data_IF_830238199650
#
_entry.id   IF_830238199650
#
_cell.length_a   1.000
_cell.length_b   1.000
_cell.length_c   1.000
_cell.angle_alpha   90.00
_cell.angle_beta   90.00
_cell.angle_gamma   90.00
#
_symmetry.space_group_name_H-M   'P 1'
#
loop_
_entity.id
_entity.type
_entity.pdbx_description
1 polymer ?
#
# COMPACT_ATOMS: atom_id res chain seq x y z
N UNK A 1 22.86 -12.69 4.10
CA UNK A 1 21.50 -12.39 4.35
C UNK A 1 21.31 -10.88 4.84
N UNK A 2 20.06 -10.24 4.81
CA UNK A 2 20.46 -9.13 5.75
C UNK A 2 19.41 -9.46 7.06
N UNK A 3 19.78 -8.38 7.76
CA UNK A 3 19.17 -8.67 9.41
C UNK A 3 17.94 -8.96 9.24
N UNK A 4 17.00 -8.07 8.17
CA UNK A 4 15.96 -8.26 7.74
C UNK A 4 15.35 -9.56 7.51
N UNK A 5 16.33 -10.28 6.37
CA UNK A 5 16.08 -11.91 6.09
C UNK A 5 16.38 -12.75 7.12
N UNK A 6 16.73 -12.65 8.42
CA UNK A 6 17.17 -13.15 9.10
C UNK A 6 15.54 -13.48 10.09
N UNK A 7 15.56 -12.08 10.19
CA UNK A 7 14.12 -11.87 11.03
C UNK A 7 12.77 -12.88 10.35
N UNK A 8 12.57 -12.91 8.82
CA UNK A 8 11.68 -13.29 8.25
C UNK A 8 12.06 -14.70 8.01
N UNK A 9 13.24 -15.51 8.11
CA UNK A 9 13.50 -16.97 8.25
C UNK A 9 13.29 -16.97 9.47
N UNK A 10 13.28 -16.33 10.56
CA UNK A 10 12.70 -16.88 12.02
C UNK A 10 11.37 -16.97 12.39
N UNK A 11 10.51 -16.08 11.19
CA UNK A 11 9.35 -16.40 11.26
C UNK A 11 8.48 -17.38 10.56
N UNK A 12 9.45 -17.51 9.68
CA UNK A 12 8.89 -18.69 8.60
C UNK A 12 9.24 -20.03 8.85
N UNK A 13 10.52 -20.16 10.10
CA UNK A 13 10.56 -21.41 10.92
C UNK A 13 9.58 -21.50 12.05
N UNK A 14 8.81 -20.60 12.36
CA UNK A 14 8.35 -20.68 13.86
C UNK A 14 7.16 -20.89 13.09
N UNK A 15 6.41 -20.53 12.01
CA UNK A 15 5.37 -20.74 11.39
C UNK A 15 5.46 -22.07 10.86
N UNK A 16 6.26 -22.50 10.27
CA UNK A 16 6.59 -24.05 9.82
C UNK A 16 5.93 -25.01 11.00
N UNK A 17 6.74 -24.78 12.55
CA UNK A 17 7.12 -25.71 13.72
C UNK A 17 5.25 -25.20 14.31
N UNK A 18 4.52 -24.33 14.17
CA UNK A 18 3.02 -24.20 14.27
C UNK A 18 2.10 -25.30 13.44
N UNK A 19 2.58 -24.93 12.10
CA UNK A 19 1.08 -25.19 11.31
C UNK A 19 2.07 -26.77 10.78
N UNK A 20 3.00 -27.38 10.85
CA UNK A 20 3.22 -28.89 10.54
C UNK A 20 3.13 -29.84 11.82
N UNK A 21 2.77 -29.70 12.75
CA UNK A 21 2.91 -30.09 14.12
C UNK A 21 3.89 -31.18 14.08
N UNK A 22 5.31 -30.89 13.70
CA UNK A 22 6.44 -31.47 13.90
C UNK A 22 6.98 -31.12 15.24
N UNK A 23 8.02 -31.80 15.72
CA UNK A 23 9.25 -31.98 16.80
C UNK A 23 10.02 -30.71 16.55
N UNK A 24 10.92 -29.98 17.16
CA UNK A 24 11.75 -29.22 16.31
C UNK A 24 13.17 -30.17 15.70
N UNK A 25 13.12 -31.23 16.88
CA UNK A 25 14.51 -32.14 16.20
C UNK A 25 13.88 -32.85 14.78
N UNK A 26 12.86 -32.59 14.11
CA UNK A 26 12.65 -33.23 12.81
C UNK A 26 12.51 -32.16 11.99
N UNK A 27 12.61 -30.88 12.37
CA UNK A 27 13.08 -30.16 11.00
C UNK A 27 14.05 -29.54 10.32
N UNK A 28 14.35 -29.34 8.95
CA UNK A 28 15.24 -29.50 8.37
C UNK A 28 15.17 -28.05 7.44
N UNK A 29 15.46 -27.25 7.88
CA UNK A 29 15.61 -25.64 6.80
C UNK A 29 16.48 -26.09 5.88
N UNK A 30 16.45 -26.54 4.61
CA UNK A 30 17.26 -26.04 3.72
C UNK A 30 17.12 -24.84 2.22
N UNK A 31 16.11 -23.83 2.31
CA UNK A 31 15.22 -23.10 1.83
C UNK A 31 15.88 -21.98 1.72
N UNK A 32 16.79 -21.55 0.19
CA UNK A 32 16.64 -20.08 0.48
C UNK A 32 15.48 -19.63 -0.28
N UNK A 33 15.03 -18.05 0.25
CA UNK A 33 13.63 -17.56 -0.39
C UNK A 33 13.66 -16.34 0.04
N UNK A 34 13.66 -15.74 -1.11
CA UNK A 34 13.30 -13.88 -1.33
C UNK A 34 11.84 -13.70 -1.95
N UNK A 35 11.54 -12.19 -1.61
CA UNK A 35 10.45 -12.30 -1.56
C UNK A 35 10.16 -11.79 -3.40
N UNK A 36 8.93 -12.43 -3.60
CA UNK A 36 8.70 -11.88 -5.02
C UNK A 36 8.38 -10.68 -5.55
N UNK A 37 8.19 -9.71 -4.18
CA UNK A 37 8.16 -7.98 -4.77
C UNK A 37 8.94 -7.87 -3.91
N UNK A 38 9.50 -6.07 -3.92
CA UNK A 38 10.70 -5.16 -3.89
C UNK A 38 9.74 -4.50 -2.53
N UNK A 39 8.27 -4.11 -3.38
CA UNK A 39 7.30 -3.30 -2.49
C UNK A 39 6.36 -3.92 -2.15
N UNK A 40 5.86 -4.32 -0.42
CA UNK A 40 5.17 -4.73 0.19
C UNK A 40 4.22 -3.74 1.28
N UNK A 41 2.91 -3.40 0.88
CA UNK A 41 2.77 -1.79 1.76
C UNK A 41 1.43 -2.26 1.66
N UNK A 42 0.86 -1.69 3.26
CA UNK A 42 0.04 -1.35 3.47
C UNK A 42 -0.34 -0.24 3.10
N UNK A 43 -1.94 0.39 2.74
CA UNK A 43 -2.39 1.79 3.14
C UNK A 43 -3.56 2.06 4.26
N UNK A 44 -3.17 2.69 4.96
CA UNK A 44 -4.18 2.80 5.75
C UNK A 44 -4.98 4.05 5.43
N UNK A 45 -6.31 4.15 5.91
CA UNK A 45 -7.11 5.11 5.18
C UNK A 45 -7.94 6.12 6.84
N UNK A 46 -6.65 6.06 7.72
CA UNK A 46 -6.87 6.53 8.76
C UNK A 46 -6.69 8.34 8.75
N UNK A 47 -8.08 9.18 8.98
CA UNK A 47 -7.89 10.16 9.28
C UNK A 47 -7.53 10.88 10.67
N UNK A 48 -7.07 12.27 11.01
CA UNK A 48 -6.74 12.66 12.26
C UNK A 48 -7.64 12.53 13.36
N UNK A 49 -8.72 12.83 13.03
CA UNK A 49 -9.94 12.77 14.07
C UNK A 49 -9.78 11.42 14.37
N UNK A 50 -9.18 10.38 14.25
CA UNK A 50 -9.48 9.03 14.47
C UNK A 50 -10.62 8.10 14.10
N UNK A 51 -11.16 8.86 12.98
CA UNK A 51 -12.16 7.87 12.22
C UNK A 51 -11.25 7.16 10.89
N UNK A 52 -11.48 5.63 10.57
CA UNK A 52 -11.16 5.59 9.20
C UNK A 52 -12.16 5.39 8.17
N UNK A 53 -11.25 5.97 7.02
CA UNK A 53 -12.23 5.66 5.66
C UNK A 53 -12.50 4.16 5.75
N UNK A 54 -13.43 3.75 5.52
CA UNK A 54 -14.15 2.46 5.13
C UNK A 54 -13.74 1.49 6.90
N UNK A 55 -13.83 2.27 7.95
CA UNK A 55 -13.32 1.74 8.67
C UNK A 55 -14.54 0.68 9.45
N UNK A 56 -14.28 -0.90 9.93
CA UNK A 56 -15.05 -1.55 10.38
C UNK A 56 -14.45 -2.40 11.80
N UNK A 57 -13.13 -2.01 12.38
CA UNK A 57 -12.48 -2.71 13.31
C UNK A 57 -12.22 -1.56 14.40
N UNK A 58 -13.29 -0.56 14.32
CA UNK A 58 -13.04 0.54 15.41
C UNK A 58 -12.27 1.76 14.92
N UNK A 59 -11.58 2.02 16.08
CA UNK A 59 -11.02 3.55 15.34
C UNK A 59 -9.43 3.35 14.98
N UNK A 60 -9.07 4.38 14.28
CA UNK A 60 -7.47 4.50 14.55
C UNK A 60 -6.75 4.43 15.66
N UNK A 61 -5.79 3.59 15.60
CA UNK A 61 -4.97 3.61 16.43
C UNK A 61 -2.97 4.54 16.41
N UNK A 62 -3.55 4.81 15.20
CA UNK A 62 -2.71 5.99 15.05
C UNK A 62 -2.72 7.65 15.34
N UNK A 63 -4.04 7.87 15.06
CA UNK A 63 -4.36 8.68 15.32
C UNK A 63 -5.75 8.97 16.21
N UNK A 64 -5.46 10.35 16.76
CA UNK A 64 -7.19 10.93 17.57
C UNK A 64 -7.11 12.41 18.10
N UNK A 65 -7.98 13.16 17.68
CA UNK A 65 -8.39 14.52 17.72
C UNK A 65 -7.14 15.13 17.42
N UNK A 66 -6.62 14.69 15.99
CA UNK A 66 -5.50 15.60 15.37
C UNK A 66 -4.08 15.93 16.14
N UNK A 67 -4.25 14.64 16.86
CA UNK A 67 -2.76 14.03 17.29
C UNK A 67 -2.57 12.56 16.90
N UNK A 68 -0.97 12.40 17.21
CA UNK A 68 -0.67 11.64 16.86
C UNK A 68 -0.44 10.19 18.31
N UNK A 69 -1.15 9.30 17.73
CA UNK A 69 -1.44 8.07 18.73
C UNK A 69 0.44 7.69 19.50
N UNK A 70 0.53 7.10 20.61
CA UNK A 70 1.85 6.91 20.66
C UNK A 70 1.62 5.79 21.98
N UNK A 71 1.08 4.72 21.01
CA UNK A 71 1.05 3.25 21.83
C UNK A 71 2.21 2.12 21.85
N UNK A 72 3.24 2.56 22.32
CA UNK A 72 4.55 1.64 22.02
C UNK A 72 3.89 0.11 21.89
N UNK A 73 3.76 -0.40 23.19
CA UNK A 73 3.34 -1.83 22.67
C UNK A 73 2.60 -2.17 21.66
N UNK A 74 0.97 -1.53 21.50
CA UNK A 74 0.57 -1.89 20.28
C UNK A 74 1.35 -1.82 18.93
N UNK A 75 1.29 -0.73 18.89
CA UNK A 75 2.52 -0.40 17.54
C UNK A 75 3.53 -1.47 17.35
N UNK A 76 4.44 -1.75 18.54
CA UNK A 76 5.56 -2.66 18.33
C UNK A 76 5.16 -3.87 17.95
N UNK A 77 3.78 -4.76 18.50
CA UNK A 77 2.81 -5.69 18.17
C UNK A 77 2.53 -5.53 16.72
N UNK A 78 2.02 -4.98 16.26
CA UNK A 78 1.72 -4.53 14.56
C UNK A 78 2.59 -4.69 14.05
N UNK A 79 4.02 -4.04 14.19
CA UNK A 79 5.04 -3.81 13.45
C UNK A 79 5.12 -5.62 13.18
N UNK A 80 5.55 -5.92 14.32
CA UNK A 80 6.17 -7.62 14.49
C UNK A 80 5.08 -8.44 13.54
N UNK A 81 3.93 -8.18 13.73
CA UNK A 81 2.57 -8.50 13.10
C UNK A 81 3.27 -8.16 11.45
N UNK A 82 2.58 -7.60 10.86
CA UNK A 82 3.35 -7.19 9.63
C UNK A 82 5.15 -7.68 9.06
N UNK A 83 5.81 -7.94 9.42
CA UNK A 83 7.06 -8.56 9.68
C UNK A 83 6.96 -10.11 9.50
N UNK A 84 6.11 -10.44 10.47
CA UNK A 84 5.53 -12.00 10.02
C UNK A 84 5.07 -12.67 9.40
N UNK A 85 4.52 -11.64 8.18
CA UNK A 85 4.22 -12.51 7.04
C UNK A 85 4.86 -11.20 6.04
N UNK A 86 5.88 -10.88 6.18
CA UNK A 86 6.32 -10.23 5.05
C UNK A 86 6.16 -8.86 4.61
N UNK A 87 5.29 -8.19 5.06
CA UNK A 87 5.20 -6.55 4.85
C UNK A 87 6.43 -5.72 5.43
N UNK A 88 6.78 -4.53 3.79
CA UNK A 88 7.32 -3.72 4.46
C UNK A 88 7.57 -2.47 4.22
N UNK A 89 6.42 -2.03 4.11
CA UNK A 89 5.81 -0.70 4.27
C UNK A 89 4.48 -0.34 4.61
N UNK A 90 4.48 0.56 5.31
CA UNK A 90 3.04 1.71 5.16
C UNK A 90 3.02 2.66 5.37
N UNK A 91 1.65 3.65 4.71
CA UNK A 91 1.35 4.95 5.11
C UNK A 91 0.18 4.51 6.22
N UNK A 92 0.02 5.58 6.88
CA UNK A 92 -0.55 5.60 8.15
C UNK A 92 -1.74 6.60 8.58
N UNK A 93 -1.92 7.34 7.06
CA UNK A 93 -2.90 8.30 6.95
C UNK A 93 -3.45 8.22 5.74
N UNK A 94 -4.77 8.28 5.32
CA UNK A 94 -5.96 8.59 4.38
C UNK A 94 -5.00 9.49 3.23
N UNK A 95 -5.32 8.93 2.19
CA UNK A 95 -4.74 8.95 0.98
C UNK A 95 -5.71 10.63 0.04
N UNK A 96 -6.95 11.07 1.08
CA UNK A 96 -7.44 11.85 0.69
C UNK A 96 -7.09 13.12 2.17
N UNK A 97 -5.74 13.53 1.87
CA UNK A 97 -5.11 14.81 2.59
C UNK A 97 -5.77 16.07 2.87
N UNK A 98 -6.21 16.29 4.05
CA UNK A 98 -6.90 17.65 4.46
C UNK A 98 -6.31 18.22 5.49
N UNK A 99 -6.65 19.08 5.77
CA UNK A 99 -7.12 19.46 7.59
C UNK A 99 -5.50 19.46 7.87
N UNK A 100 -5.51 19.01 9.37
CA UNK A 100 -4.62 18.40 10.32
C UNK A 100 -3.91 17.36 9.30
N UNK A 101 -3.92 16.11 8.25
CA UNK A 101 -3.13 15.62 7.96
C UNK A 101 -1.91 16.02 6.73
N UNK A 102 -2.64 17.69 6.45
CA UNK A 102 -1.27 18.25 5.61
C UNK A 102 -0.44 18.81 6.39
N UNK A 103 0.11 18.72 7.88
CA UNK A 103 0.52 19.22 8.72
C UNK A 103 1.50 18.42 9.13
N UNK A 104 1.27 16.74 8.58
CA UNK A 104 2.28 15.61 9.08
C UNK A 104 3.60 15.67 8.52
N UNK A 105 4.02 16.45 7.50
CA UNK A 105 5.11 17.20 6.78
C UNK A 105 6.13 18.11 7.69
N UNK A 106 5.46 18.72 8.89
CA UNK A 106 5.74 19.93 9.73
C UNK A 106 6.25 19.57 11.18
N UNK A 107 7.06 20.59 11.52
CA UNK A 107 7.92 20.17 12.71
C UNK A 107 6.36 20.14 14.12
N UNK A 108 5.71 20.03 13.79
CA UNK A 108 4.29 19.91 14.62
C UNK A 108 4.67 18.34 14.79
N UNK A 109 5.01 17.46 14.03
CA UNK A 109 4.41 15.84 14.04
C UNK A 109 6.00 15.11 14.05
N UNK A 110 6.93 15.75 13.77
CA UNK A 110 8.23 14.80 13.59
C UNK A 110 8.94 14.18 14.90
N UNK A 111 8.47 14.85 16.22
CA UNK A 111 8.40 14.48 17.09
C UNK A 111 8.13 12.83 17.72
N UNK A 112 6.94 13.49 17.19
CA UNK A 112 5.85 11.97 17.48
C UNK A 112 6.34 10.63 15.89
N UNK A 113 6.64 11.01 14.92
CA UNK A 113 6.45 10.17 13.58
C UNK A 113 8.22 9.65 13.73
N UNK A 114 8.94 10.42 14.78
CA UNK A 114 10.10 10.00 14.79
C UNK A 114 10.39 8.58 15.70
N UNK A 115 8.93 8.91 16.48
CA UNK A 115 8.97 7.33 17.64
C UNK A 115 8.39 6.39 16.60
N UNK A 116 7.56 6.45 15.76
CA UNK A 116 7.03 5.83 14.97
C UNK A 116 8.41 4.80 14.22
N UNK A 117 9.20 5.58 13.82
CA UNK A 117 10.58 5.46 12.70
C UNK A 117 11.18 4.27 13.93
N UNK A 118 11.53 4.60 14.78
CA UNK A 118 12.34 3.44 16.27
C UNK A 118 11.60 2.79 16.28
N UNK A 119 9.97 2.30 16.24
CA UNK A 119 9.30 1.26 16.26
C UNK A 119 9.37 0.42 14.68
N UNK A 120 9.32 0.63 14.03
CA UNK A 120 8.94 -0.41 13.04
C UNK A 120 10.33 -0.28 12.41
N UNK A 121 11.09 0.68 11.74
CA UNK A 121 12.37 0.06 11.56
C UNK A 121 13.44 -1.21 11.82
N UNK A 122 13.13 -1.49 12.98
CA UNK A 122 13.66 -2.57 13.62
C UNK A 122 13.08 -3.89 12.78
N UNK A 123 11.82 -3.95 12.54
CA UNK A 123 11.21 -5.09 11.58
C UNK A 123 11.39 -4.55 10.11
N UNK A 124 12.03 -3.64 9.65
CA UNK A 124 12.05 -3.90 8.09
C UNK A 124 10.90 -2.98 7.67
N UNK A 125 10.35 -2.61 8.81
CA UNK A 125 8.86 -1.97 7.85
C UNK A 125 9.06 -0.56 7.94
N UNK A 126 9.36 0.15 6.38
CA UNK A 126 9.33 1.61 6.46
C UNK A 126 7.83 2.51 6.12
N UNK A 127 8.20 3.94 7.27
CA UNK A 127 6.91 4.26 7.24
C UNK A 127 6.93 5.24 5.60
N UNK A 128 5.29 5.48 5.40
CA UNK A 128 5.69 6.48 4.44
C UNK A 128 4.16 7.07 4.72
N UNK A 129 3.99 8.60 4.32
CA UNK A 129 3.37 9.62 4.21
C UNK A 129 2.67 10.02 3.34
N UNK A 130 1.13 9.89 3.39
CA UNK A 130 0.51 10.64 2.37
C UNK A 130 -0.10 11.88 2.19
N UNK A 131 0.73 12.46 1.17
CA UNK A 131 0.72 14.20 1.44
C UNK A 131 -0.39 14.68 0.45
N UNK A 132 -0.73 16.26 0.55
CA UNK A 132 -1.10 16.71 -0.05
C UNK A 132 -0.73 17.17 -1.26
N UNK A 133 -1.05 17.35 -2.57
CA UNK A 133 -0.33 17.54 -3.62
C UNK A 133 -0.32 19.30 -3.37
N UNK A 134 -1.45 20.07 -3.15
CA UNK A 134 -1.04 21.55 -2.78
C UNK A 134 -0.50 22.00 -1.63
N UNK A 135 0.36 21.38 -1.14
CA UNK A 135 0.62 21.79 0.07
C UNK A 135 1.37 23.24 0.09
N UNK A 136 2.36 23.56 -1.05
CA UNK A 136 3.03 24.47 -0.92
C UNK A 136 1.90 25.93 -0.77
N UNK A 137 0.29 25.65 -1.18
CA UNK A 137 -0.87 26.41 -0.88
C UNK A 137 -0.98 26.59 0.15
N UNK A 138 -1.43 25.37 1.31
CA UNK A 138 -2.06 25.17 2.63
C UNK A 138 -0.73 25.69 3.85
N UNK A 139 0.17 25.38 3.51
CA UNK A 139 1.35 25.33 4.19
C UNK A 139 2.19 26.49 4.28
N UNK A 140 2.58 26.72 2.92
CA UNK A 140 3.49 27.72 1.81
C UNK A 140 3.12 28.99 1.75
N UNK A 141 1.64 29.28 1.77
CA UNK A 141 1.11 30.97 1.67
C UNK A 141 1.16 30.53 -0.05
N UNK A 142 1.40 29.87 -1.08
CA UNK A 142 1.80 29.91 -2.11
C UNK A 142 0.62 30.40 -2.86
N UNK A 143 -0.03 31.26 -4.12
CA UNK A 143 -1.42 31.21 -4.54
C UNK A 143 -1.12 29.73 -5.98
N UNK A 144 -0.18 29.14 -6.01
CA UNK A 144 -0.35 27.96 -7.05
C UNK A 144 0.47 26.88 -6.30
N UNK A 145 -0.09 25.60 -6.90
CA UNK A 145 0.51 24.12 -6.82
C UNK A 145 0.91 23.70 -8.19
N UNK A 146 1.44 24.66 -9.11
CA UNK A 146 1.79 24.03 -10.72
C UNK A 146 3.03 23.48 -10.58
N UNK A 147 3.28 21.94 -11.06
CA UNK A 147 4.59 21.31 -11.13
C UNK A 147 5.37 21.79 -11.99
N UNK A 148 5.10 22.82 -12.67
CA UNK A 148 5.97 23.34 -13.81
C UNK A 148 6.75 24.72 -12.75
N UNK A 149 6.05 24.93 -11.77
CA UNK A 149 6.76 26.24 -11.21
C UNK A 149 7.84 26.30 -10.50
N UNK A 150 8.46 27.09 -10.83
CA UNK A 150 10.09 27.07 -10.14
C UNK A 150 10.10 26.82 -8.69
N UNK A 151 9.02 27.70 -8.66
CA UNK A 151 8.66 28.51 -6.84
C UNK A 151 8.31 27.32 -6.26
N UNK A 152 7.41 26.48 -6.60
CA UNK A 152 6.72 25.06 -6.10
C UNK A 152 7.49 24.17 -6.31
N UNK A 153 8.81 23.68 -7.23
CA UNK A 153 9.64 22.91 -7.51
C UNK A 153 10.63 22.95 -6.03
N UNK A 154 10.75 24.43 -5.79
CA UNK A 154 11.83 25.05 -4.74
C UNK A 154 11.47 24.60 -3.36
N UNK A 155 10.08 25.14 -3.31
CA UNK A 155 9.64 24.62 -1.71
C UNK A 155 9.17 23.40 -1.64
N UNK A 156 8.66 22.41 -2.51
CA UNK A 156 9.18 21.04 -1.97
C UNK A 156 10.05 20.48 -2.15
N UNK A 157 11.54 21.14 -2.55
CA UNK A 157 12.70 20.49 -2.56
C UNK A 157 13.22 20.98 -0.98
N UNK A 158 13.10 22.39 -0.75
CA UNK A 158 12.77 22.50 0.65
C UNK A 158 12.78 22.01 1.68
N UNK A 159 11.03 21.62 1.44
CA UNK A 159 10.21 20.66 2.48
C UNK A 159 11.08 19.15 2.15
N UNK A 160 11.30 18.49 1.39
CA UNK A 160 11.79 17.78 1.57
C UNK A 160 12.97 17.29 2.00
N UNK A 161 13.71 18.12 2.45
CA UNK A 161 15.64 18.43 3.06
C UNK A 161 15.24 18.15 4.54
N UNK A 162 13.99 19.19 4.88
CA UNK A 162 13.12 19.55 6.23
C UNK A 162 12.82 18.02 6.97
N UNK A 163 11.99 17.47 6.07
CA UNK A 163 11.20 16.38 6.39
C UNK A 163 12.44 15.19 6.67
N UNK A 164 13.45 15.09 5.48
CA UNK A 164 14.18 13.68 5.90
C UNK A 164 15.49 14.36 6.89
N UNK A 165 16.01 15.40 6.90
CA UNK A 165 16.64 16.04 8.34
C UNK A 165 16.07 15.48 9.73
N UNK A 166 14.33 15.31 9.68
CA UNK A 166 13.88 15.16 10.92
C UNK A 166 13.19 13.35 11.08
N UNK A 167 13.14 13.39 10.19
CA UNK A 167 12.98 11.97 9.72
C UNK A 167 13.94 10.97 9.16
N UNK A 168 15.43 10.85 9.12
CA UNK A 168 15.97 9.42 8.60
C UNK A 168 15.36 8.22 8.71
N UNK A 169 15.26 8.13 7.16
CA UNK A 169 14.74 6.50 7.20
C UNK A 169 12.87 6.75 6.79
N UNK A 170 12.61 7.57 7.01
CA UNK A 170 11.17 7.51 5.92
C UNK A 170 11.33 7.38 4.84
N UNK A 171 10.35 5.94 3.84
CA UNK A 171 10.13 5.18 3.08
C UNK A 171 10.00 6.56 1.53
N UNK A 172 9.22 7.37 2.11
CA UNK A 172 8.41 8.09 1.14
C UNK A 172 7.49 8.93 1.09
N UNK A 173 6.80 8.79 -0.09
CA UNK A 173 5.45 9.91 0.01
C UNK A 173 4.28 9.11 -0.67
N UNK A 174 3.56 8.69 -0.38
CA UNK A 174 1.54 8.67 -1.23
C UNK A 174 1.13 9.60 -1.82
N UNK A 175 0.76 9.40 -2.87
CA UNK A 175 0.37 10.71 -3.32
C UNK A 175 -1.31 10.62 -4.06
N UNK A 176 -2.50 10.97 -3.94
CA UNK A 176 -3.93 10.98 -4.69
C UNK A 176 -3.93 12.59 -5.29
N UNK A 177 -4.03 13.04 -6.61
CA UNK A 177 -3.59 13.74 -6.88
C UNK A 177 -5.13 13.91 -7.85
N UNK A 178 -5.70 15.30 -8.23
CA UNK A 178 -6.80 15.46 -9.58
C UNK A 178 -8.10 14.40 -9.06
N UNK A 179 -8.54 14.24 -7.28
CA UNK A 179 -9.78 13.51 -7.25
C UNK A 179 -10.24 14.17 -6.00
N UNK A 180 -11.60 13.93 -6.01
CA UNK A 180 -12.66 14.53 -4.63
C UNK A 180 -11.87 15.52 -3.99
N UNK A 181 -12.35 16.86 -5.53
CA UNK A 181 -11.84 18.21 -5.14
C UNK A 181 -10.68 18.48 -4.61
N UNK A 182 -9.42 17.40 -4.99
CA UNK A 182 -8.07 17.98 -4.60
C UNK A 182 -7.50 18.36 -5.68
N UNK A 183 -6.42 19.54 -5.48
CA UNK A 183 -5.56 19.79 -6.92
C UNK A 183 -4.79 18.65 -7.21
N UNK A 184 -4.35 18.86 -8.32
CA UNK A 184 -3.51 18.03 -9.34
C UNK A 184 -3.21 18.74 -10.45
N UNK A 185 -1.78 17.70 -11.37
CA UNK A 185 -1.57 18.35 -11.98
C UNK A 185 -2.14 18.95 -13.39
N UNK A 186 -3.52 18.42 -13.66
CA UNK A 186 -4.36 18.75 -14.49
C UNK A 186 -5.35 19.79 -13.60
N UNK A 187 -5.18 20.66 -12.57
CA UNK A 187 -5.92 22.15 -12.57
C UNK A 187 -5.18 23.17 -12.66
N UNK A 188 -3.47 22.93 -13.36
CA UNK A 188 -3.01 23.80 -13.64
C UNK A 188 -2.57 23.28 -15.43
N UNK A 189 -3.30 22.28 -16.06
CA UNK A 189 -3.30 21.84 -17.64
C UNK A 189 -1.75 20.88 -17.85
N UNK A 190 -1.11 20.87 -16.39
CA UNK A 190 -0.01 19.43 -16.42
C UNK A 190 -0.63 17.99 -16.45
N UNK A 191 0.11 17.61 -16.95
CA UNK A 191 0.22 15.97 -17.07
C UNK A 191 0.49 15.08 -15.43
N UNK A 192 0.18 14.32 -15.61
CA UNK A 192 0.61 13.20 -14.08
C UNK A 192 2.03 12.47 -13.64
N UNK A 193 3.07 12.70 -14.99
CA UNK A 193 4.34 12.76 -14.68
C UNK A 193 4.88 14.15 -14.29
N UNK A 194 4.06 15.16 -14.79
CA UNK A 194 4.58 16.82 -14.42
C UNK A 194 4.82 16.80 -12.85
N UNK A 195 3.59 16.10 -12.41
CA UNK A 195 3.42 16.44 -10.84
C UNK A 195 4.32 15.17 -10.20
N UNK A 196 4.22 13.98 -10.56
CA UNK A 196 5.02 12.75 -9.88
C UNK A 196 6.63 13.38 -9.76
N UNK A 197 7.10 13.70 -11.29
CA UNK A 197 8.26 14.16 -10.98
C UNK A 197 8.82 15.20 -10.83
N UNK A 198 8.51 16.43 -10.16
CA UNK A 198 9.13 17.39 -9.81
C UNK A 198 9.19 17.26 -7.90
N UNK A 199 7.72 16.01 -7.55
CA UNK A 199 8.04 15.29 -6.14
C UNK A 199 8.88 14.44 -6.19
N UNK A 200 8.96 13.81 -6.98
CA UNK A 200 10.49 12.35 -7.00
C UNK A 200 11.86 13.46 -7.06
N UNK A 201 11.75 14.32 -7.84
CA UNK A 201 13.46 14.93 -7.99
C UNK A 201 13.71 15.80 -7.01
N UNK A 202 12.24 16.25 -6.31
CA UNK A 202 12.58 17.13 -4.45
C UNK A 202 13.22 15.80 -3.44
N UNK A 203 12.50 14.31 -3.86
CA UNK A 203 12.67 13.54 -2.65
C UNK A 203 14.13 12.82 -2.73
N UNK A 204 14.34 12.79 -4.14
CA UNK A 204 15.52 11.73 -4.45
C UNK A 204 17.03 12.31 -3.81
N UNK A 205 17.00 13.37 -3.45
CA UNK A 205 18.26 13.74 -2.81
C UNK A 205 18.50 13.29 -1.61
N UNK A 206 17.25 13.13 -1.06
CA UNK A 206 16.87 12.10 0.64
C UNK A 206 17.11 11.23 0.42
N UNK A 207 17.17 10.20 -0.55
CA UNK A 207 16.53 8.95 -1.37
C UNK A 207 15.63 8.42 -0.53
N UNK A 208 13.89 9.53 -0.80
CA UNK A 208 12.92 9.00 -0.81
C UNK A 208 12.38 8.75 -2.36
N UNK A 209 11.06 7.93 -2.15
CA UNK A 209 10.04 7.25 -2.89
C UNK A 209 9.15 8.44 -3.06
N UNK A 210 8.35 8.25 -4.80
CA UNK A 210 7.11 8.73 -4.34
C UNK A 210 6.33 7.57 -5.22
N UNK A 211 5.23 7.48 -4.21
CA UNK A 211 3.66 6.46 -5.08
C UNK A 211 2.90 7.49 -5.30
N UNK A 212 2.83 7.40 -6.74
CA UNK A 212 1.87 8.20 -7.15
C UNK A 212 0.37 6.87 -7.74
N UNK A 213 -0.61 7.29 -6.92
CA UNK A 213 -1.95 6.96 -6.82
C UNK A 213 -2.88 6.86 -8.46
N UNK A 214 -2.41 6.15 -9.37
CA UNK A 214 -3.57 5.89 -10.85
C UNK A 214 -5.11 5.97 -10.52
N UNK A 215 -5.24 6.58 -9.42
CA UNK A 215 -6.77 6.79 -9.16
C UNK A 215 -7.41 8.57 -9.97
N UNK A 216 -6.90 8.37 -11.20
CA UNK A 216 -7.89 9.45 -11.58
C UNK A 216 -9.03 9.43 -12.41
N UNK A 217 -10.44 10.22 -12.37
CA UNK A 217 -10.71 10.43 -12.86
C UNK A 217 -11.16 12.12 -12.48
N UNK A 218 -11.35 12.80 -13.35
CA UNK A 218 -11.61 14.33 -13.35
C UNK A 218 -12.54 14.33 -12.62
N UNK A 219 -12.83 14.69 -11.36
CA UNK A 219 -14.01 14.90 -10.80
C UNK A 219 -15.13 15.93 -11.04
N UNK A 220 -14.32 16.98 -11.75
CA UNK A 220 -14.89 18.07 -12.53
C UNK A 220 -15.76 17.37 -13.73
N UNK A 221 -15.76 16.43 -14.28
CA UNK A 221 -15.16 16.34 -15.23
C UNK A 221 -17.16 16.14 -15.47
N UNK A 222 -18.04 16.47 -16.27
CA UNK A 222 -19.28 16.03 -16.95
C UNK A 222 -19.86 15.18 -17.24
N UNK A 223 -20.53 14.63 -16.12
CA UNK A 223 -20.82 13.21 -16.13
C UNK A 223 -21.65 12.84 -17.67
N UNK A 224 -22.22 13.92 -19.01
CA UNK A 224 -23.12 14.13 -19.74
C UNK A 224 -21.88 14.04 -20.57
N UNK A 225 -20.86 14.16 -20.44
CA UNK A 225 -19.79 13.70 -21.60
C UNK A 225 -19.43 12.39 -21.74
N UNK A 226 -19.90 11.87 -22.32
CA UNK A 226 -20.11 10.34 -23.04
C UNK A 226 -18.84 9.64 -23.83
N UNK A 227 -18.49 10.83 -23.70
CA UNK A 227 -16.49 10.38 -24.85
C UNK A 227 -15.51 9.80 -23.50
N UNK A 228 -15.59 10.30 -22.84
CA UNK A 228 -14.83 10.04 -21.11
C UNK A 228 -15.32 8.84 -20.69
N UNK A 229 -15.17 8.03 -20.33
CA UNK A 229 -15.14 6.30 -19.39
C UNK A 229 -14.47 6.35 -18.17
N UNK A 230 -15.15 6.95 -17.21
CA UNK A 230 -14.46 6.23 -16.08
C UNK A 230 -13.65 5.33 -16.13
N UNK A 231 -14.08 3.90 -16.40
CA UNK A 231 -13.01 2.75 -16.68
C UNK A 231 -11.91 2.66 -17.95
N UNK A 232 -12.17 3.96 -18.35
CA UNK A 232 -11.04 4.09 -19.62
C UNK A 232 -9.98 5.03 -18.69
N UNK A 233 -10.42 5.73 -18.21
CA UNK A 233 -9.73 7.26 -17.81
C UNK A 233 -8.21 7.11 -16.97
N UNK A 234 -8.01 6.19 -16.22
CA UNK A 234 -6.40 5.71 -15.70
C UNK A 234 -5.81 5.70 -16.93
N UNK A 235 -6.26 4.67 -17.73
CA UNK A 235 -5.48 4.25 -19.14
C UNK A 235 -4.91 5.22 -20.14
N UNK A 236 -6.25 5.99 -20.50
CA UNK A 236 -5.90 7.43 -20.99
C UNK A 236 -5.30 8.37 -20.59
N UNK A 237 -4.65 8.60 -19.40
CA UNK A 237 -4.11 9.22 -18.77
C UNK A 237 -2.84 9.40 -18.88
N UNK A 238 -2.63 7.82 -18.56
CA UNK A 238 -1.33 6.79 -17.60
C UNK A 238 -0.34 6.89 -19.02
N UNK A 239 -1.51 6.02 -19.88
CA UNK A 239 -0.71 5.08 -20.81
C UNK A 239 0.66 5.85 -21.61
N UNK A 240 0.17 7.05 -22.34
CA UNK A 240 0.40 8.01 -22.72
C UNK A 240 2.55 8.03 -22.05
N UNK A 241 2.29 7.95 -20.68
CA UNK A 241 3.12 9.16 -20.07
C UNK A 241 4.17 7.31 -20.05
N UNK A 242 3.97 6.26 -20.21
CA UNK A 242 5.27 5.61 -20.46
C UNK A 242 6.49 5.44 -20.60
N UNK A 243 7.55 5.91 -19.31
CA UNK A 243 9.03 6.07 -19.19
C UNK A 243 9.00 7.21 -19.24
N UNK A 244 8.22 7.88 -18.45
CA UNK A 244 8.21 9.63 -18.44
C UNK A 244 8.47 9.91 -17.15
N UNK A 245 8.41 8.93 -16.10
CA UNK A 245 8.03 8.72 -15.24
C UNK A 245 9.69 8.20 -13.90
N UNK A 246 10.58 8.88 -13.19
CA UNK A 246 11.58 9.38 -12.83
C UNK A 246 11.80 7.86 -12.13
N UNK A 247 12.78 6.97 -11.97
CA UNK A 247 13.24 5.72 -11.76
C UNK A 247 12.76 5.49 -9.85
N UNK A 248 12.98 6.79 -9.18
CA UNK A 248 12.32 6.78 -7.76
C UNK A 248 10.45 6.85 -7.93
N UNK A 249 9.71 6.95 -8.92
CA UNK A 249 8.22 6.43 -8.94
C UNK A 249 8.24 5.39 -9.06
N UNK A 250 6.70 5.06 -8.37
CA UNK A 250 6.35 3.77 -8.29
C UNK A 250 4.68 4.32 -9.12
N UNK A 251 4.09 3.58 -9.94
CA UNK A 251 2.56 3.89 -9.98
C UNK A 251 1.97 3.32 -9.48
N UNK A 252 0.99 3.17 -8.23
CA UNK A 252 0.25 2.18 -7.76
C UNK A 252 -1.57 2.80 -8.62
N UNK A 253 -1.67 1.17 -9.25
CA UNK A 253 -2.59 0.65 -10.09
C UNK A 253 -3.89 0.31 -9.03
N UNK A 254 -4.81 0.76 -9.33
CA UNK A 254 -6.27 0.03 -8.62
C UNK A 254 -6.39 -2.03 -9.37
N UNK A 255 -6.27 -2.82 -9.23
CA UNK A 255 -6.41 -4.02 -9.81
C UNK A 255 -7.81 -4.27 -10.61
N UNK A 256 -8.81 -3.53 -10.61
CA UNK A 256 -9.61 -3.28 -11.77
C UNK A 256 -9.29 -1.59 -11.98
N UNK A 257 -10.42 -1.61 -13.31
CA UNK A 257 -10.45 0.04 -13.78
C UNK A 257 -11.13 0.70 -13.09
N UNK A 258 -12.10 0.64 -12.41
CA UNK A 258 -13.27 1.03 -11.28
C UNK A 258 -12.76 1.16 -10.13
N UNK A 259 -12.88 0.67 -8.94
CA UNK A 259 -13.19 0.84 -7.37
C UNK A 259 -13.02 -0.38 -6.89
N UNK A 260 -11.87 -1.77 -6.98
CA UNK A 260 -12.55 -3.00 -6.21
C UNK A 260 -13.73 -3.55 -6.64
N UNK A 261 -14.16 -3.95 -7.19
CA UNK A 261 -15.59 -4.32 -7.61
C UNK A 261 -15.17 -5.75 -8.00
N UNK A 262 -15.79 -6.60 -7.60
CA UNK A 262 -15.42 -8.55 -7.53
C UNK A 262 -15.60 -8.50 -8.78
N UNK A 263 -16.67 -8.24 -9.89
CA UNK A 263 -16.77 -8.17 -10.51
C UNK A 263 -15.83 -7.41 -11.89
N UNK A 264 -15.14 -6.95 -11.63
CA UNK A 264 -13.76 -5.67 -12.48
C UNK A 264 -13.54 -6.75 -13.15
N UNK A 265 -13.02 -6.24 -14.40
CA UNK A 265 -11.45 -7.01 -15.45
C UNK A 265 -10.44 -6.86 -14.58
N UNK A 266 -9.17 -7.20 -14.96
CA UNK A 266 -7.68 -6.58 -14.35
C UNK A 266 -7.32 -5.61 -14.96
N UNK A 267 -7.11 -4.40 -14.79
CA UNK A 267 -7.10 -3.11 -15.31
C UNK A 267 -5.88 -3.38 -16.27
N UNK A 268 -6.20 -2.84 -17.78
CA UNK A 268 -5.63 -2.99 -18.78
C UNK A 268 -4.03 -2.17 -18.25
N UNK A 269 -4.02 -1.11 -17.69
CA UNK A 269 -2.83 0.01 -17.45
C UNK A 269 -1.56 -0.97 -16.92
N UNK A 270 -1.92 -2.18 -16.26
CA UNK A 270 -0.95 -2.82 -15.51
C UNK A 270 0.28 -3.61 -16.61
N UNK A 271 -0.87 -4.39 -17.88
CA UNK A 271 0.34 -4.47 -18.90
C UNK A 271 0.59 -3.70 -19.83
N UNK A 272 -0.27 -2.17 -19.82
CA UNK A 272 0.06 -1.12 -20.39
C UNK A 272 1.63 -0.90 -20.65
N UNK A 273 1.77 -0.29 -19.20
CA UNK A 273 3.13 0.16 -18.51
C UNK A 273 3.97 -0.64 -18.70
N UNK A 274 5.16 -0.46 -19.92
CA UNK A 274 6.70 -1.30 -20.02
C UNK A 274 7.58 -0.67 -19.14
N UNK A 275 7.83 0.91 -19.41
CA UNK A 275 8.71 1.61 -18.99
C UNK A 275 8.90 2.16 -17.89
N UNK A 276 8.00 1.76 -16.74
CA UNK A 276 7.21 2.72 -15.87
C UNK A 276 7.10 1.76 -14.35
N UNK A 277 7.79 1.90 -13.21
CA UNK A 277 7.85 0.54 -12.03
C UNK A 277 6.26 1.25 -11.46
N UNK A 278 5.72 0.15 -11.34
CA UNK A 278 4.10 -0.19 -11.03
C UNK A 278 3.94 -0.96 -9.95
N UNK A 279 2.98 -0.73 -8.91
CA UNK A 279 2.77 -1.48 -7.69
C UNK A 279 0.86 -1.65 -7.99
N UNK A 280 0.42 -2.59 -7.85
CA UNK A 280 -0.84 -3.37 -8.02
C UNK A 280 -1.64 -2.82 -6.91
N UNK A 281 -2.60 -2.22 -6.54
CA UNK A 281 -3.48 -1.98 -5.54
C UNK A 281 -4.60 -2.61 -5.27
N UNK A 282 -4.31 -3.74 -4.29
CA UNK A 282 -5.27 -4.52 -3.57
C UNK A 282 -6.09 -3.58 -2.66
N UNK A 283 -7.70 -3.85 -2.29
CA UNK A 283 -8.32 -3.80 -0.98
C UNK A 283 -8.70 -5.14 0.16
N UNK A 284 -7.99 -4.97 1.09
CA UNK A 284 -8.52 -5.69 2.34
C UNK A 284 -9.19 -5.58 2.82
N UNK A 285 -9.71 -3.98 2.90
CA UNK A 285 -11.06 -3.59 3.64
C UNK A 285 -12.07 -3.72 3.64
N UNK A 286 -12.46 -4.90 2.46
CA UNK A 286 -14.02 -5.20 1.97
C UNK A 286 -15.15 -4.74 1.79
N UNK A 287 -14.76 -3.43 1.25
CA UNK A 287 -16.00 -2.36 0.87
C UNK A 287 -16.87 -3.02 0.58
N UNK A 288 -16.50 -3.65 -0.72
CA UNK A 288 -17.61 -4.30 -2.21
C UNK A 288 -18.18 -5.62 -1.03
N UNK A 289 -17.10 -6.33 -0.25
CA UNK A 289 -16.96 -7.77 -0.60
C UNK A 289 -17.94 -8.07 1.56
N UNK A 290 -18.88 -7.37 1.73
CA UNK A 290 -19.40 -7.33 3.07
C UNK A 290 -18.95 -6.48 4.32
N UNK A 291 -17.92 -5.56 3.94
CA UNK A 291 -17.54 -4.59 4.82
C UNK A 291 -17.20 -5.18 6.43
N UNK A 292 -16.31 -6.27 6.17
CA UNK A 292 -16.05 -7.27 7.02
C UNK A 292 -17.55 -7.58 7.89
N UNK A 293 -18.41 -7.70 7.78
CA UNK A 293 -19.61 -8.15 8.73
C UNK A 293 -20.08 -9.33 7.95
N UNK A 294 -19.92 -10.11 6.65
CA UNK A 294 -19.29 -11.13 6.25
C UNK A 294 -18.00 -11.76 5.99
N UNK A 295 -18.06 -13.23 5.89
CA UNK A 295 -16.11 -13.92 5.43
C UNK A 295 -16.62 -13.61 4.28
N UNK A 296 -15.29 -13.09 3.74
CA UNK A 296 -15.02 -12.97 2.30
C UNK A 296 -13.74 -13.24 2.31
N UNK A 297 -13.51 -14.42 1.90
CA UNK A 297 -11.63 -14.67 2.12
C UNK A 297 -11.07 -13.97 0.50
N UNK A 298 -10.15 -13.11 0.41
CA UNK A 298 -10.07 -12.57 -0.70
C UNK A 298 -8.64 -13.27 -2.14
N UNK A 299 -7.82 -13.88 -1.37
CA UNK A 299 -6.85 -14.45 -1.82
C UNK A 299 -7.17 -15.63 -2.90
N UNK A 300 -8.54 -16.12 -2.80
CA UNK A 300 -8.30 -16.57 -4.40
C UNK A 300 -8.75 -15.37 -5.73
N UNK A 301 -9.53 -14.61 -5.02
CA UNK A 301 -9.25 -13.54 -6.27
C UNK A 301 -7.93 -12.60 -6.21
N UNK A 302 -7.60 -12.39 -5.73
CA UNK A 302 -6.07 -11.90 -5.47
C UNK A 302 -5.22 -12.54 -6.85
N UNK A 303 -5.18 -14.06 -6.33
CA UNK A 303 -4.23 -15.27 -6.85
C UNK A 303 -4.26 -14.91 -8.43
N UNK A 304 -6.44 -15.00 -8.93
CA UNK A 304 -6.91 -15.01 -9.89
C UNK A 304 -5.96 -14.03 -10.88
N UNK A 305 -6.25 -12.47 -10.48
CA UNK A 305 -5.66 -11.13 -10.79
C UNK A 305 -3.97 -11.25 -11.39
N UNK A 306 -3.44 -11.59 -10.18
CA UNK A 306 -1.72 -12.42 -10.33
C UNK A 306 -1.72 -13.32 -11.44
N UNK A 307 -2.32 -13.98 -11.81
CA UNK A 307 -2.20 -15.22 -12.69
C UNK A 307 -2.94 -14.45 -14.09
N UNK A 308 -3.51 -13.60 -14.40
CA UNK A 308 -4.28 -13.29 -15.37
C UNK A 308 -2.72 -13.07 -16.21
N UNK A 309 -3.07 -13.16 -17.57
CA UNK A 309 -1.82 -13.07 -18.66
C UNK A 309 -2.42 -12.05 -19.69
N UNK A 310 -1.50 -10.62 -19.46
CA UNK A 310 -2.02 -9.34 -20.21
C UNK A 310 -1.53 -9.36 -21.78
N UNK A 311 -1.20 -10.41 -21.94
CA UNK A 311 -0.52 -10.77 -23.45
C UNK A 311 0.27 -9.73 -24.29
N UNK A 312 0.93 -8.60 -22.89
CA UNK A 312 1.56 -7.34 -23.66
C UNK A 312 2.74 -7.73 -23.99
N UNK A 313 3.03 -9.04 -23.70
CA UNK A 313 4.84 -9.75 -24.31
C UNK A 313 5.00 -10.87 -24.83
N UNK A 314 5.39 -10.49 -26.22
CA UNK A 314 4.61 -11.79 -27.01
C UNK A 314 5.77 -12.99 -27.49
N UNK A 315 6.89 -12.94 -26.47
CA UNK A 315 7.98 -14.00 -25.88
C UNK A 315 8.51 -13.74 -24.82
N UNK A 316 7.61 -13.50 -23.61
CA UNK A 316 8.07 -13.20 -22.18
C UNK A 316 6.77 -13.50 -21.46
N UNK A 317 6.86 -13.84 -20.16
CA UNK A 317 6.11 -14.14 -18.98
C UNK A 317 5.26 -12.57 -18.69
N UNK A 318 3.69 -12.21 -19.41
CA UNK A 318 3.17 -11.21 -19.09
C UNK A 318 1.96 -11.26 -18.11
N UNK A 319 1.88 -12.65 -17.22
CA UNK A 319 1.45 -12.61 -15.99
C UNK A 319 1.31 -11.46 -15.10
N UNK A 320 0.28 -10.41 -14.53
CA UNK A 320 0.46 -9.61 -13.46
C UNK A 320 2.06 -9.76 -12.71
N UNK A 321 2.03 -10.92 -11.69
CA UNK A 321 2.95 -11.54 -11.51
C UNK A 321 4.25 -11.42 -11.68
N UNK A 322 4.52 -11.22 -12.74
CA UNK A 322 5.60 -11.53 -13.59
C UNK A 322 6.04 -9.68 -13.74
N UNK A 323 4.67 -8.91 -14.37
CA UNK A 323 4.93 -7.84 -14.83
C UNK A 323 5.50 -6.93 -12.64
N UNK A 324 5.07 -6.89 -12.09
CA UNK A 324 5.13 -6.49 -10.71
C UNK A 324 6.38 -6.75 -10.58
N UNK A 325 7.51 -8.05 -10.45
CA UNK A 325 8.64 -8.32 -10.00
C UNK A 325 9.37 -6.79 -10.35
N UNK A 326 10.75 -7.03 -8.96
CA UNK A 326 11.96 -6.10 -9.82
C UNK A 326 11.51 -4.97 -8.65
N UNK A 327 12.90 -4.05 -8.89
CA UNK A 327 13.19 -3.25 -7.85
C UNK A 327 12.07 -2.04 -8.57
N UNK A 328 11.88 -1.34 -7.56
CA UNK A 328 10.42 -0.10 -7.76
C UNK A 328 9.11 -0.76 -8.10
N UNK A 329 8.88 -2.43 -8.48
CA UNK A 329 7.55 -2.80 -8.26
C UNK A 329 7.04 -3.44 -6.98
N UNK A 330 5.94 -4.02 -6.95
CA UNK A 330 4.92 -4.46 -5.73
C UNK A 330 4.19 -4.60 -5.69
N UNK A 331 3.20 -4.84 -4.52
CA UNK A 331 2.15 -5.20 -4.49
C UNK A 331 1.73 -3.85 -3.36
N UNK A 332 0.40 -3.31 -3.14
CA UNK A 332 -0.03 -2.66 -2.30
C UNK A 332 -1.83 -2.75 -1.71
N UNK A 333 -2.40 -2.89 -0.27
CA UNK A 333 -3.00 -3.43 -0.20
C UNK A 333 -3.73 -1.82 0.60
N UNK A 334 -4.67 -1.85 0.75
CA UNK A 334 -6.13 -0.79 1.60
C UNK A 334 -6.47 -1.89 2.26
N UNK A 335 -6.07 -1.23 3.71
CA UNK A 335 -6.14 -1.99 4.82
C UNK A 335 -6.84 -0.91 5.41
N UNK A 336 -7.83 -1.74 6.92
CA UNK A 336 -9.17 -1.12 7.53
C UNK A 336 -8.57 -0.95 9.21
N UNK A 337 -7.25 -1.74 9.26
CA UNK A 337 -7.13 -2.33 10.84
C UNK A 337 -7.07 -1.28 11.32
N UNK A 338 -7.94 -1.46 12.76
CA UNK A 338 -8.32 -0.73 13.85
C UNK A 338 -7.91 -0.71 15.06
N UNK A 339 -8.20 -0.03 16.46
CA UNK A 339 -8.19 -0.38 17.77
C UNK A 339 -8.80 -1.83 18.38
N UNK A 340 -9.34 -2.68 17.26
CA UNK A 340 -9.93 -3.78 17.82
C UNK A 340 -8.96 -4.72 18.05
N UNK A 341 -9.39 -5.75 19.47
CA UNK A 341 -8.48 -6.97 19.72
C UNK A 341 -7.93 -7.54 18.80
N UNK A 342 -8.56 -7.83 18.09
CA UNK A 342 -7.55 -8.89 16.85
C UNK A 342 -7.27 -7.93 15.39
N UNK A 343 -7.10 -6.87 15.49
CA UNK A 343 -6.93 -5.46 14.38
C UNK A 343 -8.03 -5.84 13.19
N UNK A 344 -8.79 -6.42 13.24
CA UNK A 344 -9.43 -6.89 11.83
C UNK A 344 -11.05 -6.95 12.46
N UNK A 345 -11.69 -6.79 13.35
CA UNK A 345 -13.02 -6.57 13.91
C UNK A 345 -13.57 -8.22 14.10
N UNK A 346 -13.01 -9.01 13.70
CA UNK A 346 -13.36 -10.46 14.01
C UNK A 346 -12.28 -11.30 13.50
N UNK A 347 -11.93 -12.11 13.84
CA UNK A 347 -10.69 -13.46 13.27
C UNK A 347 -10.62 -13.73 11.86
N UNK A 348 -12.18 -13.75 11.44
CA UNK A 348 -11.90 -14.57 9.87
C UNK A 348 -11.83 -13.39 8.93
N UNK A 349 -11.99 -11.79 9.75
CA UNK A 349 -11.25 -10.95 9.09
C UNK A 349 -9.74 -10.86 8.23
N UNK A 350 -9.21 -11.28 9.82
CA UNK A 350 -7.65 -11.39 9.98
C UNK A 350 -6.80 -12.34 8.99
N UNK A 351 -7.71 -13.52 8.65
CA UNK A 351 -7.12 -13.93 7.48
C UNK A 351 -6.51 -13.38 5.92
N UNK A 352 -7.67 -12.54 5.99
CA UNK A 352 -7.21 -11.04 4.26
C UNK A 352 -5.55 -10.76 4.48
N UNK A 353 -5.46 -9.67 5.92
CA UNK A 353 -4.23 -9.70 6.38
C UNK A 353 -3.21 -10.19 5.96
N UNK A 354 -3.24 -11.47 6.75
CA UNK A 354 -2.15 -12.92 6.72
C UNK A 354 -2.14 -13.41 5.23
N UNK A 355 -3.32 -13.25 4.45
CA UNK A 355 -2.84 -13.52 3.15
C UNK A 355 -2.28 -13.10 2.32
N UNK A 356 -3.27 -11.67 2.11
CA UNK A 356 -2.53 -10.59 1.91
C UNK A 356 -0.87 -10.49 1.72
N UNK A 357 -0.18 -10.48 3.14
CA UNK A 357 1.34 -10.25 2.85
C UNK A 357 2.03 -11.72 2.74
N UNK A 358 1.53 -13.08 2.81
CA UNK A 358 1.81 -14.30 2.52
C UNK A 358 1.96 -14.17 0.67
N UNK A 359 1.10 -13.72 0.00
CA UNK A 359 0.90 -13.65 -1.06
C UNK A 359 1.97 -12.56 -1.90
N UNK A 360 1.77 -11.45 -0.77
CA UNK A 360 2.51 -10.58 -1.67
C UNK A 360 4.14 -10.92 -1.63
N UNK A 361 4.63 -11.66 -0.61
CA UNK A 361 6.10 -12.52 -0.34
C UNK A 361 6.55 -13.10 -1.70
N UNK A 362 5.22 -14.40 -1.68
CA UNK A 362 5.20 -15.35 -2.42
C UNK A 362 4.19 -15.16 -3.24
N UNK A 363 4.08 -14.81 -4.49
CA UNK A 363 2.89 -14.63 -5.48
C UNK A 363 2.69 -15.80 -6.14
N UNK A 364 3.51 -16.73 -5.72
CA UNK A 364 2.84 -18.57 -6.29
C UNK A 364 2.52 -19.10 -5.66
N UNK A 365 2.24 -18.67 -4.14
CA UNK A 365 1.46 -19.65 -3.13
C UNK A 365 0.17 -20.00 -3.56
N UNK A 366 -0.36 -21.27 -3.00
CA UNK A 366 -2.01 -21.23 -3.37
C UNK A 366 -2.68 -20.76 -2.23
N UNK A 367 -3.73 -20.29 -2.53
CA UNK A 367 -4.64 -19.68 -1.49
C UNK A 367 -5.26 -20.38 -0.57
N UNK A 368 -4.93 -21.47 -0.90
CA UNK A 368 -5.52 -22.54 0.17
C UNK A 368 -4.70 -22.66 1.49
N UNK A 369 -3.69 -23.14 0.71
CA UNK A 369 -2.27 -23.31 1.50
C UNK A 369 -2.24 -22.20 2.34
N UNK A 370 -2.20 -20.89 1.64
CA UNK A 370 -2.39 -19.78 2.77
C UNK A 370 -3.48 -19.94 4.06
N UNK A 371 -4.62 -20.40 3.47
CA UNK A 371 -5.92 -20.01 4.43
C UNK A 371 -5.37 -21.28 5.47
N UNK A 372 -4.67 -22.57 5.42
CA UNK A 372 -4.18 -23.71 6.10
C UNK A 372 -3.60 -23.24 7.30
N UNK A 373 -2.71 -22.63 6.55
CA UNK A 373 -1.22 -21.80 7.52
C UNK A 373 -2.35 -21.26 8.58
N UNK A 374 -3.16 -19.96 8.05
CA UNK A 374 -3.67 -19.29 8.79
C UNK A 374 -4.33 -20.06 9.99
N UNK A 375 -5.48 -20.56 9.15
CA UNK A 375 -6.24 -21.55 10.24
C UNK A 375 -5.34 -22.08 11.52
N UNK A 376 -4.17 -23.06 11.06
CA UNK A 376 -4.17 -23.81 12.17
C UNK A 376 -2.94 -22.93 13.27
N UNK A 377 -2.30 -21.56 12.49
CA UNK A 377 -2.41 -20.50 13.91
C UNK A 377 -3.02 -19.94 14.35
N UNK A 378 -4.02 -19.90 14.35
CA UNK A 378 -5.36 -19.07 14.87
C UNK A 378 -6.09 -20.11 15.50
N UNK A 379 -6.65 -21.34 15.40
CA UNK A 379 -7.21 -22.24 16.24
C UNK A 379 -6.30 -23.54 16.26
N UNK A 380 -5.41 -23.69 15.88
CA UNK A 380 -4.54 -24.88 16.26
C UNK A 380 -4.70 -26.21 15.23
N UNK A 381 -3.63 -27.20 15.32
CA UNK A 381 -4.17 -27.98 14.48
C UNK A 381 -5.16 -28.94 14.83
N UNK A 382 -6.45 -28.51 14.21
CA UNK A 382 -7.67 -28.83 14.23
C UNK A 382 -8.15 -29.25 13.22
N UNK A 383 -8.27 -30.73 12.53
CA UNK A 383 -8.48 -30.77 10.98
C UNK A 383 -10.28 -30.57 11.09
N UNK A 384 -11.57 -30.88 12.16
CA UNK A 384 -12.53 -30.57 12.00
C UNK A 384 -12.99 -29.01 11.82
N UNK A 385 -12.56 -28.29 12.52
CA UNK A 385 -12.57 -26.75 12.46
C UNK A 385 -11.86 -26.44 11.12
N UNK A 386 -10.30 -26.87 10.65
CA UNK A 386 -10.18 -26.40 9.16
C UNK A 386 -10.98 -27.11 7.89
N UNK A 387 -11.82 -28.20 7.90
CA UNK A 387 -12.46 -28.80 7.10
C UNK A 387 -14.22 -27.79 7.35
N UNK A 388 -14.38 -27.39 8.45
CA UNK A 388 -15.42 -26.49 8.43
C UNK A 388 -15.19 -25.03 7.91
N UNK A 389 -13.87 -24.55 8.17
CA UNK A 389 -14.03 -22.99 8.33
C UNK A 389 -13.73 -22.82 6.15
N UNK A 390 -13.32 -24.17 5.69
CA UNK A 390 -12.38 -23.78 4.41
C UNK A 390 -14.05 -24.23 4.17
N UNK A 391 -15.30 -24.25 4.01
CA UNK A 391 -16.50 -24.40 3.51
C UNK A 391 -17.47 -23.42 3.19
N UNK A 392 -16.67 -22.24 4.34
CA UNK A 392 -17.47 -20.82 4.35
C UNK A 392 -16.79 -19.83 3.49
#
# INVERSE_FOLDING_TARGET
GSEVGVLYGVFALLRNLQTAGKAWAQFTADEERAPSNRLRMLNHWDNMDGSIERGYSGDSFFFKDSEILIDVPRLTAYARMLASVGINGITINNVNVKDAASWLITDRYFGALQEYLKIFTPYGVKLYLSINFAAPMELGGMDSADPCDPAVAKWWADKAQEVWANLPGLGGFLVKADSEGRPGPFTYGRNQADGANMLADAVAPCGGHIVWRCFVYNCQQDWRNTKIDRARAGYDYFMPLDGTFRDNVTLQIKNGPMDFQVREPVSPLIGGLQHTHIAVEFQIAQEYTGQQRHVCYLMPWFRQILDFDMHTRPNGDAHVRALIQGAGNGMVAVTNTGNDENWTGHDLAAANLYGFGRLSYDTTLDPAVIAGEWLRLTFGNNEPVEKTLYRI
#
